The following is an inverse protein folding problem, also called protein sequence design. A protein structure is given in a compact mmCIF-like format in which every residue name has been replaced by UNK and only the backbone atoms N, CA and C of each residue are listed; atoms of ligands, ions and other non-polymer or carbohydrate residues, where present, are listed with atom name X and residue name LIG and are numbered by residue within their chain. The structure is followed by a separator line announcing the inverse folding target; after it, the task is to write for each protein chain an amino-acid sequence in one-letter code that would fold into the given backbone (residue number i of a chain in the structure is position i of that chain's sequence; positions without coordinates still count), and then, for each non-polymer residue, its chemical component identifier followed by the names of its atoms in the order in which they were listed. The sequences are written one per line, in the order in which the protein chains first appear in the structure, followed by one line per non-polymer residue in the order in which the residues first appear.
data_IF_683239874683
#
_entry.id   IF_683239874683
#
_cell.length_a   1.000
_cell.length_b   1.000
_cell.length_c   1.000
_cell.angle_alpha   90.00
_cell.angle_beta   90.00
_cell.angle_gamma   90.00
#
_symmetry.space_group_name_H-M   'P 1'
#
loop_
_entity.id
_entity.type
_entity.pdbx_description
1 polymer ?
#
# COMPACT_ATOMS: atom_id res chain seq x y z
N UNK A 1 6.49 8.08 11.78
CA UNK A 1 5.26 8.05 11.67
C UNK A 1 4.68 8.29 9.79
N UNK A 2 3.32 7.91 9.61
CA UNK A 2 2.92 8.37 8.23
C UNK A 2 2.74 9.55 7.99
N UNK A 3 3.27 10.23 7.12
CA UNK A 3 3.62 11.81 6.63
C UNK A 3 2.48 12.12 5.67
N UNK A 4 1.88 11.13 5.00
CA UNK A 4 0.24 11.77 3.62
C UNK A 4 0.63 10.10 3.05
N UNK A 5 -0.66 9.78 2.54
CA UNK A 5 -1.24 9.25 1.56
C UNK A 5 -1.82 9.82 0.49
N UNK A 6 -0.98 8.82 -0.77
CA UNK A 6 -2.13 9.42 -1.98
C UNK A 6 -2.72 8.11 -3.10
N UNK A 7 -2.99 8.38 -4.04
CA UNK A 7 -2.91 7.13 -4.95
C UNK A 7 -1.97 7.00 -6.30
N UNK A 8 -1.70 5.51 -6.14
CA UNK A 8 -0.57 5.11 -7.17
C UNK A 8 -1.05 5.72 -8.10
N UNK A 9 -0.09 6.29 -9.37
CA UNK A 9 -0.28 6.66 -10.55
C UNK A 9 -1.12 6.22 -11.73
N UNK A 10 -0.50 4.79 -11.76
CA UNK A 10 -1.33 4.04 -12.97
C UNK A 10 -2.80 3.14 -12.13
N UNK A 11 -2.44 2.41 -11.42
CA UNK A 11 -3.04 1.42 -10.53
C UNK A 11 -4.31 1.83 -9.42
N UNK A 12 -5.21 1.49 -9.84
CA UNK A 12 -6.71 2.10 -8.80
C UNK A 12 -6.82 0.92 -7.35
N UNK A 13 -6.68 1.56 -6.59
CA UNK A 13 -6.98 1.02 -5.15
C UNK A 13 -5.18 0.86 -4.70
N UNK A 14 -4.18 1.03 -5.31
CA UNK A 14 -3.06 1.05 -4.89
C UNK A 14 -2.67 2.44 -4.48
N UNK A 15 -1.65 2.95 -3.05
CA UNK A 15 -1.50 4.06 -2.61
C UNK A 15 -0.16 4.28 -1.97
N UNK A 16 0.34 5.02 -2.47
CA UNK A 16 1.94 5.45 -1.52
C UNK A 16 1.57 6.07 -0.30
N UNK A 17 2.26 5.67 0.48
CA UNK A 17 2.60 5.73 2.03
C UNK A 17 3.73 6.52 2.09
N UNK A 18 3.85 8.01 2.54
CA UNK A 18 4.98 8.51 2.81
C UNK A 18 5.31 8.45 4.69
N UNK A 19 6.25 8.12 4.61
CA UNK A 19 6.78 8.06 6.22
C UNK A 19 7.78 9.73 6.41
N UNK A 20 7.65 9.88 7.80
CA UNK A 20 8.31 11.18 7.75
C UNK A 20 9.79 10.89 8.02
N UNK A 21 10.30 9.85 7.61
CA UNK A 21 11.85 9.51 7.18
C UNK A 21 12.09 9.42 5.75
N UNK A 22 10.96 10.10 4.67
CA UNK A 22 11.17 10.06 3.37
C UNK A 22 10.71 9.23 2.63
N UNK A 23 10.95 8.02 3.37
CA UNK A 23 10.58 6.20 2.38
C UNK A 23 9.28 6.33 2.02
N UNK A 24 8.82 5.93 0.88
CA UNK A 24 7.79 5.30 0.74
C UNK A 24 7.51 4.13 0.23
N UNK A 25 6.32 3.40 0.90
CA UNK A 25 5.98 2.58 0.49
C UNK A 25 4.34 2.05 0.11
N UNK A 26 4.25 0.92 -0.93
CA UNK A 26 3.01 0.52 -1.13
C UNK A 26 1.73 0.48 -0.06
N UNK A 27 0.67 0.99 -0.26
CA UNK A 27 -0.24 0.65 0.67
C UNK A 27 -1.82 0.14 0.07
N UNK A 28 -1.83 -0.36 0.99
CA UNK A 28 -3.75 -0.89 0.30
C UNK A 28 -4.75 -0.21 0.73
N UNK A 29 -6.24 0.04 0.75
CA UNK A 29 -6.93 0.28 1.85
C UNK A 29 -7.84 -1.70 2.70
N UNK A 30 -7.61 -1.37 3.66
CA UNK A 30 -8.25 -2.44 4.64
C UNK A 30 -9.42 -2.44 4.38
N UNK A 31 -10.00 -3.66 3.61
CA UNK A 31 -11.50 -3.81 3.50
C UNK A 31 -12.15 -4.53 4.42
N UNK A 32 -11.20 -4.91 5.85
CA UNK A 32 -11.86 -5.11 7.31
C UNK A 32 -11.26 -4.71 8.51
N UNK A 33 -11.82 -3.64 8.83
CA UNK A 33 -10.95 -2.99 9.76
C UNK A 33 -10.30 -3.58 10.53
N UNK A 34 -9.65 -3.24 11.18
CA UNK A 34 -9.22 -4.06 12.49
C UNK A 34 -8.83 -5.58 12.51
N UNK A 35 -8.78 -6.00 11.01
CA UNK A 35 -8.42 -7.28 10.93
C UNK A 35 -6.81 -7.38 10.53
N UNK A 36 -5.87 -8.22 10.88
CA UNK A 36 -4.47 -8.14 10.73
C UNK A 36 -4.63 -9.43 9.95
N UNK A 37 -4.40 -9.96 8.60
CA UNK A 37 -3.76 -10.86 8.48
C UNK A 37 -2.76 -11.83 8.18
N UNK A 38 -1.46 -11.02 7.57
CA UNK A 38 -0.21 -11.53 7.78
C UNK A 38 0.70 -10.55 8.84
N UNK A 39 0.23 -9.68 10.07
CA UNK A 39 0.79 -8.62 10.77
C UNK A 39 1.56 -7.87 10.03
N UNK A 40 1.34 -7.42 8.92
CA UNK A 40 1.34 -6.49 8.20
C UNK A 40 1.00 -4.93 8.78
N UNK A 41 1.76 -3.94 8.61
CA UNK A 41 1.79 -2.38 9.64
C UNK A 41 0.41 -1.96 9.07
N UNK A 42 -0.58 -1.51 9.94
CA UNK A 42 -2.01 -0.91 9.53
C UNK A 42 -2.11 0.28 10.15
N UNK A 43 -2.21 1.37 9.49
CA UNK A 43 -2.36 2.78 9.44
C UNK A 43 -3.79 3.18 9.31
N UNK A 44 -4.46 4.02 10.06
CA UNK A 44 -4.89 5.22 9.70
C UNK A 44 -4.78 6.60 9.09
N UNK A 45 -5.27 6.84 8.35
CA UNK A 45 -5.03 8.18 7.16
C UNK A 45 -6.56 8.72 6.96
N UNK A 46 -6.60 9.81 7.23
CA UNK A 46 -8.05 10.88 7.01
C UNK A 46 -9.20 9.71 7.25
N UNK A 47 -9.60 9.34 8.01
CA UNK A 47 -10.70 8.55 8.29
C UNK A 47 -10.93 6.85 7.54
N UNK A 48 -9.60 6.76 7.17
CA UNK A 48 -9.25 5.43 6.24
C UNK A 48 -8.38 4.21 7.33
N UNK A 49 -8.41 2.99 7.33
CA UNK A 49 -7.35 2.51 7.37
C UNK A 49 -6.68 1.54 6.08
N UNK A 50 -5.46 1.84 6.45
CA UNK A 50 -4.59 1.04 5.47
C UNK A 50 -3.84 -0.30 5.68
N UNK A 51 -3.06 -0.67 5.24
CA UNK A 51 -2.33 -2.06 5.03
C UNK A 51 -1.33 -1.11 4.28
N UNK A 52 0.03 -1.69 5.18
CA UNK A 52 1.23 -1.63 3.69
C UNK A 52 1.48 -3.00 3.24
N UNK A 53 1.56 -2.68 2.01
CA UNK A 53 1.96 -3.69 0.86
C UNK A 53 3.30 -4.21 0.48
N UNK A 54 4.19 -4.99 1.56
CA UNK A 54 5.65 -5.31 1.25
C UNK A 54 5.99 -6.19 0.21
N UNK A 55 6.63 -5.76 -0.36
CA UNK A 55 6.91 -5.92 -1.59
C UNK A 55 8.04 -7.64 -1.78
N UNK A 56 8.49 -7.43 -0.56
CA UNK A 56 9.50 -8.96 -0.18
C UNK A 56 8.39 -9.83 0.20
N UNK A 57 6.95 -9.53 0.31
CA UNK A 57 6.11 -10.42 0.68
C UNK A 57 4.87 -10.92 -0.49
N UNK A 58 5.20 -10.16 -1.55
CA UNK A 58 4.02 -9.45 -2.17
C UNK A 58 5.00 -9.64 -3.96
N UNK A 59 4.39 -10.82 -4.53
CA UNK A 59 4.56 -10.79 -5.85
C UNK A 59 4.42 -9.65 -7.19
N UNK A 60 3.31 -9.58 -6.66
CA UNK A 60 2.47 -8.33 -7.38
C UNK A 60 3.06 -6.65 -6.80
N UNK A 61 3.15 -6.89 -5.73
CA UNK A 61 3.70 -4.81 -4.84
C UNK A 61 4.87 -5.00 -5.33
N UNK A 62 6.00 -6.43 -5.46
CA UNK A 62 7.38 -6.17 -6.33
C UNK A 62 7.43 -5.95 -7.75
N UNK A 63 6.31 -6.63 -8.51
CA UNK A 63 6.23 -6.49 -9.83
C UNK A 63 5.83 -4.92 -9.75
N UNK A 64 4.76 -3.99 -9.11
CA UNK A 64 4.36 -2.90 -9.37
C UNK A 64 5.58 -1.36 -9.11
N UNK A 65 6.62 -1.83 -8.00
CA UNK A 65 7.68 -1.13 -7.89
C UNK A 65 8.82 -1.41 -8.59
N UNK A 66 8.89 -2.46 -9.48
CA UNK A 66 9.56 -2.81 -10.66
C UNK A 66 9.18 -2.00 -12.12
N UNK A 67 8.32 -1.51 -12.20
CA UNK A 67 7.35 -0.71 -12.97
C UNK A 67 6.52 -1.75 -13.96
N UNK A 68 5.64 -2.80 -13.51
CA UNK A 68 4.74 -2.97 -14.27
C UNK A 68 3.84 -2.47 -15.01
N UNK A 69 3.34 -2.31 -15.66
CA UNK A 69 2.63 -1.39 -17.01
C UNK A 69 1.33 -1.97 -16.61
N UNK A 70 1.17 -2.93 -16.70
CA UNK A 70 -0.11 -3.87 -17.39
C UNK A 70 -1.11 -4.29 -15.54
N UNK A 71 -2.02 -4.15 -15.37
CA UNK A 71 -2.15 -5.07 -14.54
C UNK A 71 -2.86 -6.15 -14.49
N UNK A 72 -2.60 -7.24 -14.21
CA UNK A 72 -2.29 -9.06 -14.61
C UNK A 72 -4.20 -9.31 -13.75
N UNK A 73 -4.67 -8.91 -12.75
CA UNK A 73 -5.70 -9.13 -12.30
C UNK A 73 -7.00 -7.84 -12.06
N UNK A 74 -8.39 -8.20 -12.65
CA UNK A 74 -9.20 -7.01 -12.38
C UNK A 74 -10.04 -7.91 -11.24
#
# INVERSE_FOLDING_TARGET
MIKKVYPHEKFEGVFWAEFEDGTRRLATINLAPGRRVYGELIFKYEGKEYRIWDPYRSKLAAAILKGLEIMPIK
#
